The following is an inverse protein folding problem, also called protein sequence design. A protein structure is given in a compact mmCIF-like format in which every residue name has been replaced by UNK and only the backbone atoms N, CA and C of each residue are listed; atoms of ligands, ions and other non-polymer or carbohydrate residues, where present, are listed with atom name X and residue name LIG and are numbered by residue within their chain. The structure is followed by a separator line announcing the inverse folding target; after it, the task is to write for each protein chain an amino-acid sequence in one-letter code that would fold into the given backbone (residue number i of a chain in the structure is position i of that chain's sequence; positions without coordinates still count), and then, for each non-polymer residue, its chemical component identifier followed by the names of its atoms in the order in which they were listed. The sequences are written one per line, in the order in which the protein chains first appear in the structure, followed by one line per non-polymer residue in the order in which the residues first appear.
data_IF_988547219684
#
_entry.id   IF_988547219684
#
_cell.length_a   1.000
_cell.length_b   1.000
_cell.length_c   1.000
_cell.angle_alpha   90.00
_cell.angle_beta   90.00
_cell.angle_gamma   90.00
#
_symmetry.space_group_name_H-M   'P 1'
#
loop_
_entity.id
_entity.type
_entity.pdbx_description
1 polymer ?
#
# COMPACT_ATOMS: atom_id res chain seq x y z
N UNK A 1 -11.38 10.89 14.97
CA UNK A 1 -12.07 10.69 13.67
C UNK A 1 -11.77 9.51 13.56
N UNK A 2 -12.91 8.60 12.68
CA UNK A 2 -12.74 7.44 12.05
C UNK A 2 -12.08 7.77 10.75
N UNK A 3 -10.47 7.37 10.24
CA UNK A 3 -9.67 7.75 8.86
C UNK A 3 -10.64 7.15 7.89
N UNK A 4 -10.69 7.22 6.59
CA UNK A 4 -11.27 6.66 6.00
C UNK A 4 -10.47 6.07 4.74
N UNK A 5 -10.14 4.68 4.72
CA UNK A 5 -10.32 4.34 2.96
C UNK A 5 -10.89 5.65 2.01
N UNK A 6 -10.14 6.09 1.02
CA UNK A 6 -11.08 6.49 -0.40
C UNK A 6 -10.31 5.49 -1.29
N UNK A 7 -10.99 5.79 -2.79
CA UNK A 7 -10.50 5.13 -3.71
C UNK A 7 -9.18 6.36 -3.98
N UNK A 8 -8.14 5.65 -4.56
CA UNK A 8 -6.85 7.01 -4.67
C UNK A 8 -5.94 7.00 -3.34
N UNK A 9 -6.37 6.45 -2.02
CA UNK A 9 -5.54 6.23 -0.90
C UNK A 9 -4.54 5.28 -1.28
N UNK A 10 -2.89 6.52 -1.18
CA UNK A 10 -1.90 5.49 -1.05
C UNK A 10 -1.35 4.52 -0.07
N UNK A 11 -1.11 3.48 -0.60
CA UNK A 11 -0.63 2.30 -0.18
C UNK A 11 1.03 2.21 0.35
N UNK A 12 1.41 1.78 1.81
CA UNK A 12 2.72 1.24 1.59
C UNK A 12 2.82 0.33 2.78
N UNK A 13 3.92 -0.45 2.98
CA UNK A 13 4.14 -1.70 3.80
C UNK A 13 4.59 -1.36 5.14
N UNK A 14 5.01 0.19 5.30
CA UNK A 14 6.23 -0.07 6.36
C UNK A 14 5.65 1.56 6.42
N UNK A 15 5.38 2.19 8.23
CA UNK A 15 5.37 3.18 8.43
C UNK A 15 6.88 4.22 7.61
N UNK A 16 6.74 5.37 6.84
CA UNK A 16 8.08 6.05 6.26
C UNK A 16 9.05 5.36 5.04
N UNK A 17 7.87 4.39 4.64
CA UNK A 17 8.66 3.43 3.45
C UNK A 17 7.81 4.66 1.93
N UNK A 18 8.71 4.45 0.89
CA UNK A 18 7.91 4.38 -0.21
C UNK A 18 6.63 4.26 -0.67
N UNK A 19 5.47 5.01 -1.27
CA UNK A 19 4.37 4.14 -1.33
C UNK A 19 4.36 3.35 -2.11
N UNK A 20 4.02 2.05 -2.68
CA UNK A 20 3.81 0.78 -3.30
C UNK A 20 2.83 0.74 -4.43
N UNK A 21 1.52 1.63 -4.44
CA UNK A 21 0.79 1.93 -4.81
C UNK A 21 -0.58 2.41 -4.24
N UNK A 22 -1.73 2.03 -4.89
CA UNK A 22 -2.94 3.00 -4.42
C UNK A 22 -4.39 1.97 -4.14
N UNK A 23 -5.13 2.31 -3.92
CA UNK A 23 -6.50 1.91 -4.02
C UNK A 23 -7.10 2.72 -5.02
N UNK A 24 -7.34 1.25 -5.63
CA UNK A 24 -8.51 1.01 -6.72
C UNK A 24 -10.35 1.34 -6.51
N UNK A 25 -10.64 0.06 -5.78
CA UNK A 25 -11.81 0.16 -5.18
C UNK A 25 -12.00 -0.22 -4.08
N UNK A 26 -12.89 -0.11 -3.47
CA UNK A 26 -13.18 -0.68 -2.04
C UNK A 26 -14.58 -1.66 -1.75
N UNK A 27 -14.32 -2.74 -1.78
CA UNK A 27 -15.35 -3.60 -2.19
C UNK A 27 -16.30 -3.80 -1.34
N UNK A 28 -17.42 -2.97 -1.49
CA UNK A 28 -18.67 -3.03 -1.11
C UNK A 28 -19.14 -4.25 -0.49
N UNK A 29 -19.66 -4.83 0.97
CA UNK A 29 -19.81 -6.07 1.31
C UNK A 29 -18.72 -7.17 1.51
N UNK A 30 -17.56 -6.48 1.41
CA UNK A 30 -16.82 -7.37 1.09
C UNK A 30 -15.85 -6.63 2.38
N UNK A 31 -14.92 -7.55 3.36
CA UNK A 31 -13.83 -6.99 3.84
C UNK A 31 -12.37 -7.01 3.22
N UNK A 32 -12.54 -6.25 1.75
CA UNK A 32 -11.47 -6.50 0.71
C UNK A 32 -11.17 -5.27 0.08
N UNK A 33 -10.47 -4.94 -0.34
CA UNK A 33 -9.37 -3.47 -0.90
C UNK A 33 -9.18 -4.40 -2.31
N UNK A 34 -9.19 -3.68 -3.51
CA UNK A 34 -8.55 -3.85 -4.78
C UNK A 34 -7.26 -2.76 -4.84
N UNK A 35 -6.19 -3.30 -4.72
CA UNK A 35 -5.33 -2.08 -5.01
C UNK A 35 -4.45 -2.26 -6.21
N UNK A 36 -4.04 -0.85 -6.63
CA UNK A 36 -2.64 -1.17 -7.72
C UNK A 36 -1.70 -1.07 -7.41
N UNK A 37 -0.62 -1.74 -7.59
CA UNK A 37 0.84 -2.37 -7.43
C UNK A 37 1.48 -1.60 -8.43
N UNK A 38 2.38 -0.80 -8.34
CA UNK A 38 3.54 -0.54 -9.34
C UNK A 38 3.96 -1.45 -10.03
N UNK A 39 3.73 -1.22 -11.47
CA UNK A 39 4.51 -2.67 -12.25
C UNK A 39 4.54 -3.75 -11.78
N UNK A 40 3.23 -4.28 -11.11
CA UNK A 40 2.46 -5.56 -10.85
C UNK A 40 1.26 -5.61 -10.91
N UNK A 41 0.52 -4.56 -11.33
CA UNK A 41 -1.26 -4.67 -11.22
C UNK A 41 -1.86 -4.64 -10.30
N UNK A 42 -3.37 -5.20 -10.45
CA UNK A 42 -4.23 -5.14 -9.52
C UNK A 42 -4.18 -6.63 -8.82
N UNK A 43 -4.13 -6.30 -7.24
CA UNK A 43 -4.49 -6.90 -5.99
C UNK A 43 -5.61 -6.96 -4.96
N UNK A 44 -5.91 -8.15 -4.81
CA UNK A 44 -7.22 -8.31 -3.47
C UNK A 44 -6.32 -8.26 -2.61
N UNK A 45 -6.61 -7.19 -1.28
CA UNK A 45 -5.92 -7.49 0.21
C UNK A 45 -7.02 -7.23 0.92
N UNK A 46 -6.87 -8.11 2.19
CA UNK A 46 -7.77 -8.35 2.82
C UNK A 46 -7.46 -7.10 3.65
N UNK A 47 -9.25 -6.51 4.42
CA UNK A 47 -8.70 -5.53 5.60
C UNK A 47 -8.00 -5.85 6.81
N UNK A 48 -8.09 -7.02 6.72
CA UNK A 48 -7.00 -8.07 7.80
C UNK A 48 -5.78 -7.34 8.12
N UNK A 49 -5.26 -7.13 6.54
CA UNK A 49 -4.03 -6.60 5.93
C UNK A 49 -3.56 -5.15 6.62
N UNK A 50 -4.63 -4.23 6.57
CA UNK A 50 -4.17 -3.52 6.74
C UNK A 50 -4.18 -2.83 8.21
N UNK A 51 -2.51 -2.65 8.46
CA UNK A 51 -2.21 -1.92 9.96
C UNK A 51 -2.81 -0.81 10.54
N UNK A 52 -2.41 0.26 9.59
CA UNK A 52 -2.72 1.71 9.72
C UNK A 52 -3.36 2.52 8.63
N UNK A 53 -4.17 3.01 9.15
CA UNK A 53 -4.80 4.42 8.11
C UNK A 53 -4.78 5.16 8.59
N UNK A 54 -4.07 6.77 8.51
CA UNK A 54 -3.82 7.82 8.62
C UNK A 54 -3.26 8.81 7.48
N UNK A 55 -4.30 10.20 7.61
CA UNK A 55 -3.98 11.02 6.73
C UNK A 55 -3.96 10.88 5.15
N UNK A 56 -4.73 9.65 4.89
CA UNK A 56 -5.33 9.13 3.87
C UNK A 56 -4.25 8.16 3.13
N UNK A 57 -3.36 7.47 3.99
CA UNK A 57 -2.30 6.67 3.48
C UNK A 57 -2.95 5.34 4.72
N UNK A 58 -2.69 3.89 3.84
CA UNK A 58 -2.73 2.84 4.36
C UNK A 58 -1.38 2.24 4.73
N UNK A 59 -1.08 1.59 5.47
CA UNK A 59 -0.23 0.95 6.04
C UNK A 59 -0.57 -0.52 5.90
N UNK A 60 -0.04 -1.39 5.06
CA UNK A 60 -0.05 -3.09 5.33
C UNK A 60 0.70 -3.48 5.86
N UNK A 61 0.02 -4.74 6.63
CA UNK A 61 1.02 -5.57 7.38
C UNK A 61 1.53 -6.41 6.24
N UNK A 62 2.85 -6.54 6.10
CA UNK A 62 3.57 -7.19 5.20
C UNK A 62 3.60 -8.86 5.14
N UNK A 63 3.64 -9.14 6.65
CA UNK A 63 3.36 -10.44 7.24
C UNK A 63 2.21 -11.38 6.90
N UNK A 64 0.65 -10.33 6.87
CA UNK A 64 -0.45 -11.02 6.29
C UNK A 64 -0.69 -11.02 4.70
N UNK A 65 -0.11 -10.44 4.36
CA UNK A 65 -0.11 -10.51 2.53
C UNK A 65 0.34 -11.90 2.38
N UNK A 66 -0.49 -12.13 1.25
CA UNK A 66 -0.11 -13.56 0.14
C UNK A 66 1.48 -13.74 -0.17
N UNK A 67 1.76 -14.72 -0.40
CA UNK A 67 3.13 -15.17 -1.49
C UNK A 67 2.95 -13.76 -2.94
N UNK A 68 1.88 -14.02 -3.55
CA UNK A 68 2.19 -13.35 -4.77
C UNK A 68 2.41 -11.67 -4.80
N UNK A 69 1.67 -11.04 -3.70
CA UNK A 69 1.68 -9.74 -3.45
C UNK A 69 2.68 -9.57 -3.17
N UNK A 70 3.69 -10.06 -2.14
CA UNK A 70 4.95 -9.91 -0.98
C UNK A 70 5.47 -10.01 -2.25
N UNK A 71 5.73 -11.13 -3.30
CA UNK A 71 6.50 -10.70 -4.64
C UNK A 71 6.64 -9.98 -5.73
N UNK A 72 5.60 -9.03 -5.53
CA UNK A 72 4.95 -8.15 -6.70
C UNK A 72 5.88 -6.80 -5.67
N UNK A 73 5.51 -6.81 -4.46
CA UNK A 73 6.14 -5.66 -3.65
C UNK A 73 7.28 -5.82 -3.71
N UNK A 74 8.17 -6.58 -3.43
CA UNK A 74 9.78 -7.09 -3.72
C UNK A 74 10.21 -6.76 -5.00
N UNK A 75 9.43 -6.55 -6.03
CA UNK A 75 10.10 -6.60 -7.23
C UNK A 75 9.93 -5.45 -7.71
N UNK A 76 9.03 -4.43 -7.57
CA UNK A 76 8.25 -3.04 -7.33
C UNK A 76 9.62 -2.52 -6.78
N UNK A 77 9.87 -2.79 -5.57
CA UNK A 77 10.89 -1.95 -4.99
C UNK A 77 12.54 -2.61 -5.97
N UNK A 78 12.56 -3.91 -5.82
CA UNK A 78 13.95 -4.25 -6.70
C UNK A 78 14.46 -3.24 -8.09
N UNK A 79 12.85 -2.66 -8.76
CA UNK A 79 13.68 -1.49 -9.64
C UNK A 79 13.93 -0.06 -9.13
N UNK A 80 13.62 0.27 -7.72
CA UNK A 80 14.03 1.18 -6.93
C UNK A 80 15.47 1.40 -7.44
N UNK A 81 16.06 2.61 -7.43
CA UNK A 81 18.01 2.49 -7.55
C UNK A 81 18.19 2.51 -6.53
N UNK A 82 19.12 1.35 -6.11
CA UNK A 82 19.68 1.58 -4.36
C UNK A 82 20.58 2.81 -4.08
N UNK A 83 20.51 3.63 -4.47
CA UNK A 83 20.79 5.51 -4.17
C UNK A 83 19.43 5.98 -4.27
N UNK A 84 18.78 5.61 -4.35
CA UNK A 84 17.20 6.36 -4.17
C UNK A 84 17.11 7.12 -2.64
N UNK A 85 17.79 7.93 -2.33
CA UNK A 85 16.75 8.53 -1.22
C UNK A 85 15.62 9.46 -1.76
N UNK A 86 14.75 8.41 -1.03
CA UNK A 86 13.37 9.39 -0.74
C UNK A 86 13.44 10.61 -0.27
N UNK A 87 12.98 11.92 -0.79
CA UNK A 87 13.15 13.30 0.22
C UNK A 87 12.35 13.29 1.28
N UNK A 88 12.94 13.06 2.27
CA UNK A 88 11.62 13.21 3.85
C UNK A 88 11.01 14.11 3.56
N UNK A 89 10.00 13.86 3.70
CA UNK A 89 8.59 14.50 3.55
C UNK A 89 8.61 15.16 5.00
N UNK A 90 9.26 16.84 4.61
CA UNK A 90 9.13 17.53 5.73
C UNK A 90 8.54 18.37 5.13
N UNK A 91 7.03 17.81 5.35
CA UNK A 91 6.00 19.23 5.27
C UNK A 91 6.08 19.90 6.45
N UNK A 92 6.17 20.93 6.62
CA UNK A 92 6.05 22.11 7.32
C UNK A 92 5.05 23.01 6.41
#
# INVERSE_FOLDING_TARGET
MREQINEGSMVFIADGSEGIGSVREIRHGLPELLVYIENAGDFVVPMSAVKAIHSGKIVLDFDHLDLRLRNAIRHARDSEDPNYISPSSEDE
#
